data_IF_314040380054
#
_entry.id   IF_314040380054
#
_cell.length_a   1.000
_cell.length_b   1.000
_cell.length_c   1.000
_cell.angle_alpha   90.00
_cell.angle_beta   90.00
_cell.angle_gamma   90.00
#
_symmetry.space_group_name_H-M   'P 1'
#
loop_
_entity.id
_entity.type
_entity.pdbx_description
1 polymer ?
#
# COMPACT_ATOMS: atom_id res chain seq x y z
N UNK A 1 14.24 -17.51 17.06
CA UNK A 1 13.52 -16.09 17.33
C UNK A 1 14.49 -14.67 16.74
N UNK A 2 14.03 -14.74 15.31
CA UNK A 2 14.84 -13.84 14.93
C UNK A 2 14.60 -12.30 14.97
N UNK A 3 15.16 -11.40 16.20
CA UNK A 3 14.77 -10.24 16.95
C UNK A 3 14.34 -9.45 15.65
N UNK A 4 13.45 -8.93 15.29
CA UNK A 4 12.98 -7.66 14.39
C UNK A 4 13.62 -6.78 15.02
N UNK A 5 14.15 -6.21 15.63
CA UNK A 5 15.26 -5.13 16.45
C UNK A 5 15.48 -4.35 14.89
N UNK A 6 15.34 -4.37 14.23
CA UNK A 6 15.49 -3.33 12.61
C UNK A 6 14.66 -2.50 12.67
N UNK A 7 13.65 -2.18 13.19
CA UNK A 7 12.38 -1.12 13.26
C UNK A 7 12.61 0.01 14.48
N UNK A 8 13.38 -0.68 15.56
CA UNK A 8 13.43 0.15 16.84
C UNK A 8 14.88 1.40 16.94
N UNK A 9 14.88 2.12 16.61
CA UNK A 9 15.41 2.79 18.10
C UNK A 9 15.66 4.47 17.28
N UNK A 10 15.39 5.63 18.11
CA UNK A 10 15.63 7.20 17.40
C UNK A 10 17.19 6.85 17.48
N UNK A 11 18.26 6.46 17.53
CA UNK A 11 19.28 6.64 16.79
C UNK A 11 19.12 7.09 15.13
N UNK A 12 19.74 7.73 14.91
CA UNK A 12 20.47 8.47 13.50
C UNK A 12 20.39 6.93 12.88
N UNK A 13 19.95 5.94 11.92
CA UNK A 13 20.36 4.54 11.55
C UNK A 13 21.18 5.52 10.18
N UNK A 14 22.31 5.07 9.82
CA UNK A 14 23.04 5.34 8.73
C UNK A 14 22.11 5.44 7.59
N UNK A 15 22.49 6.46 6.36
CA UNK A 15 21.67 6.58 5.31
C UNK A 15 21.53 5.43 4.61
N UNK A 16 22.76 4.95 4.50
CA UNK A 16 22.94 3.39 3.66
C UNK A 16 21.82 2.41 4.10
N UNK A 17 21.48 2.44 5.48
CA UNK A 17 20.67 0.80 5.88
C UNK A 17 18.87 1.39 5.92
N UNK A 18 19.06 2.78 5.18
CA UNK A 18 17.78 3.22 4.82
C UNK A 18 17.46 2.77 3.31
N UNK A 19 18.44 3.49 2.69
CA UNK A 19 18.36 2.97 1.24
C UNK A 19 18.02 1.58 0.67
N UNK A 20 19.23 0.67 1.50
CA UNK A 20 19.03 -1.07 1.51
C UNK A 20 17.17 -1.58 1.66
N UNK A 21 16.90 -1.27 2.76
CA UNK A 21 16.02 -1.18 3.28
C UNK A 21 14.85 -0.82 2.07
N UNK A 22 14.74 0.48 1.55
CA UNK A 22 13.76 0.55 0.53
C UNK A 22 14.37 -0.20 -0.96
N UNK A 23 15.43 -0.19 -0.94
CA UNK A 23 15.54 -1.47 -2.34
C UNK A 23 15.34 -2.70 -2.24
N UNK A 24 15.34 -2.95 -0.54
CA UNK A 24 14.63 -4.73 -1.10
C UNK A 24 13.34 -4.86 -0.61
N UNK A 25 12.74 -3.82 -0.54
CA UNK A 25 11.13 -3.50 -0.11
C UNK A 25 10.42 -3.22 -1.66
N UNK A 26 11.42 -2.55 -2.40
CA UNK A 26 11.00 -2.31 -3.36
C UNK A 26 11.48 -3.39 -4.64
N UNK A 27 11.78 -4.02 -4.56
CA UNK A 27 12.13 -5.85 -5.30
C UNK A 27 11.58 -6.40 -4.84
N UNK A 28 11.33 -6.90 -3.20
CA UNK A 28 10.68 -7.63 -2.86
C UNK A 28 8.89 -7.34 -3.00
N UNK A 29 8.33 -6.55 -2.97
CA UNK A 29 7.07 -5.59 -3.47
C UNK A 29 6.90 -6.05 -4.82
N UNK A 30 8.15 -5.40 -5.40
CA UNK A 30 7.73 -5.57 -7.63
C UNK A 30 7.32 -7.08 -8.01
N UNK A 31 8.31 -7.95 -7.32
CA UNK A 31 8.32 -9.14 -7.53
C UNK A 31 6.50 -10.12 -6.64
N UNK A 32 6.52 -9.50 -5.83
CA UNK A 32 5.17 -9.88 -5.57
C UNK A 32 3.89 -9.62 -6.20
N UNK A 33 4.23 -8.46 -6.98
CA UNK A 33 3.50 -7.82 -7.71
C UNK A 33 3.73 -8.46 -9.32
N UNK A 34 4.29 -9.03 -9.50
CA UNK A 34 4.50 -9.55 -10.77
C UNK A 34 3.85 -10.83 -10.89
N UNK A 35 4.39 -11.53 -9.62
CA UNK A 35 4.11 -12.88 -9.58
C UNK A 35 2.39 -13.29 -9.02
N UNK A 36 2.12 -12.39 -8.84
CA UNK A 36 0.56 -12.08 -8.96
C UNK A 36 -0.30 -11.07 -10.02
N UNK A 37 0.31 -11.11 -11.18
CA UNK A 37 -0.26 -10.50 -12.48
C UNK A 37 -1.21 -12.02 -12.98
N UNK A 38 -2.17 -11.86 -13.24
CA UNK A 38 -3.24 -12.56 -14.11
C UNK A 38 -2.68 -12.22 -15.34
N UNK A 39 -2.17 -13.72 -16.67
CA UNK A 39 -1.95 -13.81 -17.86
C UNK A 39 -2.78 -11.90 -18.22
N UNK A 40 -1.70 -11.38 -19.18
CA UNK A 40 -2.30 -10.05 -19.80
C UNK A 40 -2.50 -8.72 -19.34
N UNK A 41 -2.42 -8.76 -18.04
CA UNK A 41 -3.28 -7.84 -17.47
C UNK A 41 -2.10 -7.25 -16.20
N UNK A 42 -2.52 -6.04 -15.71
CA UNK A 42 -1.78 -5.35 -15.05
C UNK A 42 -1.50 -6.11 -13.23
N UNK A 43 -1.04 -6.04 -12.35
CA UNK A 43 -1.30 -6.50 -11.22
C UNK A 43 -2.14 -5.95 -10.11
N UNK A 44 -3.27 -6.99 -9.90
CA UNK A 44 -4.10 -6.01 -8.79
C UNK A 44 -3.80 -5.56 -7.67
N UNK A 45 -2.85 -5.75 -6.87
CA UNK A 45 -2.24 -4.51 -6.10
C UNK A 45 -1.23 -4.66 -6.26
N UNK A 46 -0.36 -3.60 -6.39
CA UNK A 46 0.92 -3.10 -6.58
C UNK A 46 1.80 -2.31 -5.46
N UNK A 47 2.40 -3.26 -4.49
CA UNK A 47 2.65 -2.74 -3.16
C UNK A 47 4.22 -1.94 -2.99
N UNK A 48 4.87 -1.90 -4.25
CA UNK A 48 6.20 -1.88 -4.26
C UNK A 48 6.15 -0.17 -3.58
N UNK A 49 5.36 0.45 -4.55
CA UNK A 49 4.89 1.94 -4.69
C UNK A 49 4.34 2.69 -3.39
N UNK A 50 3.56 1.68 -2.91
CA UNK A 50 3.13 2.34 -1.51
C UNK A 50 3.68 2.28 -0.13
N UNK A 51 4.26 1.08 0.03
CA UNK A 51 5.33 1.08 0.76
C UNK A 51 6.75 1.93 0.40
N UNK A 52 7.34 2.05 -0.28
CA UNK A 52 8.11 3.13 -0.62
C UNK A 52 7.96 4.31 -0.14
N UNK A 53 6.70 4.79 -0.75
CA UNK A 53 6.39 6.28 0.13
C UNK A 53 5.90 6.05 1.45
N UNK A 54 5.34 4.83 2.06
CA UNK A 54 5.28 5.15 3.45
C UNK A 54 6.18 4.58 4.10
N UNK A 55 7.43 4.51 3.37
CA UNK A 55 9.12 4.44 4.16
C UNK A 55 9.39 5.60 4.13
N UNK A 56 9.21 6.33 3.37
CA UNK A 56 9.64 7.85 2.83
C UNK A 56 9.18 9.12 3.68
N UNK A 57 7.88 8.76 3.50
CA UNK A 57 7.09 9.72 4.13
C UNK A 57 7.71 9.66 6.33
N UNK A 58 7.61 8.48 6.53
CA UNK A 58 7.71 7.79 7.78
C UNK A 58 9.74 8.70 8.18
N UNK A 59 10.37 8.40 7.57
CA UNK A 59 11.75 8.82 7.39
C UNK A 59 11.98 9.97 6.19
N UNK A 60 11.75 11.34 6.24
CA UNK A 60 11.84 12.27 5.47
C UNK A 60 13.14 12.11 4.72
N UNK A 61 14.45 12.03 5.28
CA UNK A 61 15.94 12.29 5.78
C UNK A 61 15.87 11.34 4.38
N UNK A 62 15.03 10.35 3.97
CA UNK A 62 15.66 9.60 3.30
C UNK A 62 15.49 9.36 1.79
N UNK A 63 13.98 10.49 1.93
CA UNK A 63 13.94 11.12 0.63
C UNK A 63 13.92 12.40 0.35
N UNK A 64 14.96 12.98 1.14
CA UNK A 64 15.89 13.89 0.65
C UNK A 64 16.95 14.04 -0.26
N UNK A 65 17.59 12.49 0.34
CA UNK A 65 18.73 12.09 -0.76
C UNK A 65 18.37 11.20 -2.28
N UNK A 66 19.18 12.23 -2.77
CA UNK A 66 18.66 11.85 -4.34
C UNK A 66 19.19 10.41 -4.43
N UNK A 67 20.26 9.46 -4.10
CA UNK A 67 20.43 8.64 -3.78
C UNK A 67 19.47 7.65 -3.67
N UNK A 68 18.92 7.28 -2.95
CA UNK A 68 17.28 7.24 -2.23
C UNK A 68 16.45 6.48 -3.80
N UNK A 69 16.72 7.43 -4.22
CA UNK A 69 15.71 7.67 -5.60
C UNK A 69 16.28 6.95 -6.50
N UNK A 70 17.81 7.33 -6.80
CA UNK A 70 18.49 6.44 -8.01
C UNK A 70 18.76 5.22 -8.19
N UNK A 71 18.54 4.35 -6.73
CA UNK A 71 18.47 3.18 -5.83
C UNK A 71 17.08 2.45 -6.34
N UNK A 72 16.28 3.06 -5.58
CA UNK A 72 14.49 2.75 -6.74
C UNK A 72 14.55 2.82 -7.67
N UNK A 73 14.49 3.97 -8.16
CA UNK A 73 14.62 3.17 -9.80
C UNK A 73 15.38 2.15 -10.51
N UNK A 74 16.84 1.93 -10.19
CA UNK A 74 17.03 1.09 -10.46
C UNK A 74 16.87 -0.24 -9.80
N UNK A 75 16.23 -0.35 -8.87
CA UNK A 75 15.60 -1.77 -7.87
C UNK A 75 14.64 -2.02 -8.72
N UNK A 76 13.38 -0.81 -9.36
CA UNK A 76 12.08 -1.08 -10.26
C UNK A 76 12.97 -1.79 -11.78
N UNK A 77 13.56 -1.26 -12.42
CA UNK A 77 13.86 -1.20 -13.89
C UNK A 77 14.87 -2.57 -14.13
N UNK A 78 15.91 -2.94 -12.78
CA UNK A 78 16.38 -4.03 -13.36
C UNK A 78 15.69 -5.10 -12.61
N UNK A 79 14.67 -4.94 -11.70
CA UNK A 79 13.48 -6.27 -11.29
C UNK A 79 12.49 -6.47 -12.28
N UNK A 80 12.09 -5.28 -13.39
CA UNK A 80 11.03 -5.43 -14.44
C UNK A 80 11.79 -6.11 -15.37
N UNK A 81 13.52 -5.77 -15.93
CA UNK A 81 14.12 -6.16 -17.03
C UNK A 81 14.80 -7.94 -16.77
N UNK A 82 15.22 -8.28 -15.36
CA UNK A 82 15.14 -9.70 -15.47
C UNK A 82 14.19 -11.06 -15.04
N UNK A 83 12.37 -10.22 -14.69
CA UNK A 83 11.59 -10.96 -14.90
C UNK A 83 10.94 -10.70 -16.38
N UNK A 84 11.61 -10.31 -17.54
CA UNK A 84 11.66 -10.91 -18.97
C UNK A 84 10.34 -9.26 -19.47
N UNK A 85 10.92 -8.22 -18.96
CA UNK A 85 10.48 -7.19 -19.46
C UNK A 85 11.28 -6.43 -20.32
N UNK A 86 11.20 -5.95 -21.59
CA UNK A 86 11.92 -5.13 -22.60
C UNK A 86 12.41 -3.95 -21.95
N UNK A 87 13.66 -3.40 -22.04
CA UNK A 87 14.46 -2.36 -21.71
C UNK A 87 13.60 -1.19 -21.37
N UNK A 88 13.33 -0.84 -22.67
CA UNK A 88 12.67 0.03 -22.65
C UNK A 88 10.71 0.30 -22.20
N UNK A 89 10.38 -0.87 -22.09
CA UNK A 89 9.24 -0.97 -21.04
C UNK A 89 9.49 -1.13 -19.32
N UNK A 90 11.03 -1.58 -18.95
CA UNK A 90 11.05 -1.83 -17.59
C UNK A 90 11.59 -0.36 -17.44
N UNK A 91 11.96 0.58 -17.98
CA UNK A 91 13.21 1.98 -17.59
C UNK A 91 11.61 2.80 -17.49
N UNK A 92 10.87 2.66 -18.27
CA UNK A 92 9.13 3.65 -18.68
C UNK A 92 8.60 3.20 -16.94
N UNK A 93 8.43 2.02 -16.80
CA UNK A 93 7.48 1.47 -15.94
C UNK A 93 8.22 2.24 -14.62
N UNK A 94 9.64 2.22 -14.39
CA UNK A 94 10.30 2.33 -13.04
C UNK A 94 10.08 3.80 -12.85
N UNK A 95 10.21 4.60 -14.37
CA UNK A 95 9.67 6.32 -13.95
C UNK A 95 8.40 6.22 -13.87
N UNK A 96 7.36 5.75 -14.19
CA UNK A 96 6.17 5.59 -13.57
C UNK A 96 5.71 5.59 -12.12
N UNK A 97 6.37 4.46 -12.01
CA UNK A 97 6.39 4.30 -10.60
C UNK A 97 6.85 5.22 -9.98
N UNK A 98 8.52 5.22 -9.76
CA UNK A 98 8.55 6.87 -9.13
C UNK A 98 8.07 7.64 -9.17
N UNK A 99 7.49 7.87 -10.47
CA UNK A 99 6.89 9.76 -10.69
C UNK A 99 5.83 9.62 -9.52
N UNK A 100 4.74 8.62 -8.92
CA UNK A 100 3.77 8.46 -8.69
C UNK A 100 4.08 8.83 -7.20
N UNK A 101 5.26 7.95 -6.14
CA UNK A 101 6.08 8.12 -5.13
C UNK A 101 6.53 9.25 -4.97
N UNK A 102 6.99 10.27 -5.85
CA UNK A 102 7.80 11.40 -5.84
C UNK A 102 6.43 12.78 -6.01
N UNK A 103 5.50 12.46 -6.28
CA UNK A 103 4.66 13.42 -6.15
C UNK A 103 3.89 13.27 -4.88
N UNK A 104 3.87 12.18 -4.54
CA UNK A 104 2.40 11.51 -3.02
C UNK A 104 3.51 12.12 -2.23
N UNK A 105 4.93 11.92 -1.94
CA UNK A 105 6.13 12.18 -1.01
C UNK A 105 5.96 14.30 -1.16
N UNK A 106 6.26 14.56 -1.99
CA UNK A 106 5.96 16.12 -2.41
C UNK A 106 4.79 16.60 -1.73
N UNK A 107 3.74 16.13 -2.06
CA UNK A 107 2.54 16.84 -1.62
C UNK A 107 2.35 16.94 -0.32
N UNK A 108 2.70 15.63 0.16
CA UNK A 108 2.43 15.28 1.60
C UNK A 108 3.30 15.86 2.65
N UNK A 109 4.63 16.14 1.99
CA UNK A 109 5.89 16.64 3.00
C UNK A 109 5.58 17.41 3.39
N UNK A 110 4.85 18.43 2.37
CA UNK A 110 4.38 20.18 2.55
C UNK A 110 3.14 20.10 3.69
N UNK A 111 2.59 19.41 3.93
CA UNK A 111 1.61 19.64 5.19
C UNK A 111 2.46 19.50 6.74
N UNK A 112 1.54 20.46 7.44
CA UNK A 112 2.27 20.20 8.99
C UNK A 112 2.24 18.86 9.40
N UNK A 113 3.27 19.26 10.26
CA UNK A 113 3.41 17.82 10.98
C UNK A 113 2.33 16.82 11.73
N UNK A 114 1.01 17.51 12.48
CA UNK A 114 0.75 16.68 12.86
C UNK A 114 -0.78 16.46 11.97
N UNK A 115 -0.65 16.80 10.21
CA UNK A 115 -1.12 16.51 9.59
C UNK A 115 -0.66 14.91 9.36
N UNK A 116 0.84 15.14 8.87
CA UNK A 116 1.70 13.93 8.73
C UNK A 116 1.21 13.19 9.13
N UNK A 117 0.91 12.89 10.36
CA UNK A 117 1.04 11.94 11.57
C UNK A 117 -0.20 11.62 11.97
N UNK A 118 -1.11 11.71 11.11
CA UNK A 118 -2.82 11.21 10.99
C UNK A 118 -3.21 12.02 12.58
N UNK A 119 -2.58 13.51 13.06
CA UNK A 119 -3.65 13.77 14.53
C UNK A 119 -4.43 13.99 14.28
N UNK A 120 -4.92 14.76 13.20
CA UNK A 120 -6.26 15.40 13.03
C UNK A 120 -7.23 14.73 11.93
N UNK A 121 -8.62 15.10 12.20
CA UNK A 121 -9.32 14.46 11.62
C UNK A 121 -9.72 14.77 9.74
N UNK A 122 -9.19 16.04 9.46
CA UNK A 122 -8.72 16.21 8.13
C UNK A 122 -7.49 15.40 7.82
N UNK A 123 -6.79 15.34 8.38
CA UNK A 123 -5.19 13.83 7.98
C UNK A 123 -5.80 13.27 6.78
N UNK A 124 -6.84 12.67 6.66
CA UNK A 124 -7.21 11.74 6.49
C UNK A 124 -7.59 11.82 4.83
N UNK A 125 -8.53 13.14 4.82
CA UNK A 125 -8.61 14.00 3.39
C UNK A 125 -7.29 14.04 2.65
N UNK A 126 -6.36 14.94 3.87
CA UNK A 126 -5.08 15.67 2.84
C UNK A 126 -4.38 14.04 2.64
N UNK A 127 -4.16 13.32 3.38
CA UNK A 127 -3.62 11.95 2.44
C UNK A 127 -4.38 10.98 1.36
N UNK A 128 -5.78 11.32 1.22
CA UNK A 128 -6.55 10.67 0.18
C UNK A 128 -6.18 11.61 -1.19
N UNK A 129 -6.37 13.08 -0.71
CA UNK A 129 -5.92 13.98 -2.02
C UNK A 129 -4.42 13.65 -2.38
N UNK A 130 -3.19 13.31 -1.57
CA UNK A 130 -2.13 13.31 -2.04
C UNK A 130 -1.93 12.13 -2.84
N UNK A 131 -2.38 10.89 -2.63
CA UNK A 131 -2.45 9.67 -3.28
C UNK A 131 -3.04 9.53 -4.17
N UNK A 132 -4.08 10.18 -4.06
CA UNK A 132 -5.34 10.76 -5.41
C UNK A 132 -4.15 10.92 -6.46
N UNK A 133 -3.75 12.81 -6.60
CA UNK A 133 -2.82 12.98 -7.37
C UNK A 133 -1.47 12.46 -7.88
N UNK A 134 -0.96 11.46 -6.66
CA UNK A 134 -0.11 10.58 -6.81
C UNK A 134 -0.06 9.67 -7.46
N UNK A 135 -1.69 8.58 -7.39
CA UNK A 135 -1.90 7.72 -8.25
C UNK A 135 -2.21 8.09 -10.21
N UNK A 136 -2.98 9.30 -10.09
CA UNK A 136 -3.03 10.01 -11.54
C UNK A 136 -1.56 10.32 -11.95
N UNK A 137 -0.90 10.91 -11.45
CA UNK A 137 0.50 11.23 -11.86
C UNK A 137 1.24 10.34 -12.68
N UNK A 138 1.16 8.75 -11.52
CA UNK A 138 1.90 7.65 -11.81
C UNK A 138 0.95 6.92 -13.20
N UNK A 139 -0.27 7.21 -13.69
CA UNK A 139 -0.92 6.43 -14.16
C UNK A 139 -0.61 7.60 -15.51
N UNK A 140 -0.21 8.69 -15.68
CA UNK A 140 -0.50 9.14 -16.89
C UNK A 140 0.77 8.87 -17.88
N UNK A 141 1.46 7.81 -17.14
CA UNK A 141 2.92 7.49 -17.42
C UNK A 141 2.46 5.95 -18.14
N UNK A 142 2.10 5.73 -16.45
CA UNK A 142 2.37 3.84 -16.40
C UNK A 142 1.21 3.00 -17.40
N UNK A 143 -0.14 4.14 -17.48
CA UNK A 143 -1.56 3.93 -18.41
C UNK A 143 -0.90 4.12 -19.75
N UNK A 144 0.31 5.23 -20.31
CA UNK A 144 0.34 4.91 -21.84
C UNK A 144 1.01 4.11 -22.24
N UNK A 145 2.09 3.57 -21.07
CA UNK A 145 2.73 2.47 -21.37
C UNK A 145 2.19 0.84 -21.38
N UNK A 146 1.25 0.79 -20.90
CA UNK A 146 0.39 -0.21 -20.43
C UNK A 146 -0.44 -0.40 -21.79
N UNK A 147 -1.05 0.75 -22.39
CA UNK A 147 -1.33 1.08 -23.50
C UNK A 147 -0.81 0.27 -24.71
N UNK A 148 0.17 0.63 -24.55
CA UNK A 148 1.22 0.45 -25.50
C UNK A 148 1.58 -1.46 -25.77
N UNK A 149 1.71 -2.15 -24.44
CA UNK A 149 2.09 -3.04 -24.07
C UNK A 149 0.83 -3.97 -24.38
N UNK A 150 -0.53 -3.75 -23.68
CA UNK A 150 -1.41 -4.89 -24.00
C UNK A 150 -2.79 -4.65 -24.49
N UNK A 151 -2.29 -3.51 -26.28
CA UNK A 151 -3.08 -3.26 -26.90
C UNK A 151 -4.66 -3.09 -25.91
N UNK A 152 -4.88 -2.55 -24.91
CA UNK A 152 -6.28 -2.34 -24.17
C UNK A 152 -6.66 -0.79 -24.67
N UNK A 153 -7.63 0.09 -24.66
CA UNK A 153 -7.71 1.05 -24.80
C UNK A 153 -6.94 2.35 -23.86
N UNK A 154 -6.22 3.35 -24.46
CA UNK A 154 -5.81 3.78 -23.25
C UNK A 154 -6.45 4.52 -21.96
N UNK A 155 -7.82 5.05 -22.49
CA UNK A 155 -8.11 5.24 -21.11
C UNK A 155 -8.39 4.01 -19.96
N UNK A 156 -8.75 3.35 -20.57
CA UNK A 156 -8.67 2.31 -19.51
C UNK A 156 -7.43 1.22 -19.13
N UNK A 157 -6.30 1.71 -19.76
CA UNK A 157 -5.28 1.40 -19.14
C UNK A 157 -4.82 2.70 -17.82
N UNK A 158 -5.39 4.07 -18.71
CA UNK A 158 -4.93 5.12 -17.40
C UNK A 158 -5.70 4.57 -16.45
N UNK A 159 -7.12 4.25 -16.08
CA UNK A 159 -8.24 4.18 -15.25
C UNK A 159 -7.49 2.92 -14.66
N UNK A 160 -6.99 1.78 -14.71
CA UNK A 160 -7.14 0.89 -14.35
C UNK A 160 -5.75 0.90 -13.38
N UNK A 161 -4.06 1.67 -14.02
CA UNK A 161 -3.42 1.93 -13.48
C UNK A 161 -3.67 2.66 -12.17
N UNK A 162 -4.31 4.24 -12.39
CA UNK A 162 -5.18 4.94 -11.43
C UNK A 162 -5.63 4.51 -10.53
N UNK A 163 -6.39 3.86 -10.61
CA UNK A 163 -7.52 2.84 -9.45
C UNK A 163 -6.34 1.92 -8.40
N UNK A 164 -5.55 1.19 -9.06
CA UNK A 164 -5.09 0.80 -8.60
C UNK A 164 -3.60 0.98 -7.61
N UNK A 165 -3.26 2.25 -8.08
CA UNK A 165 -2.17 2.81 -7.44
C UNK A 165 -2.66 3.00 -6.58
N UNK A 166 -4.03 3.61 -6.37
CA UNK A 166 -4.96 4.54 -5.59
C UNK A 166 -4.75 3.74 -4.37
N UNK A 167 -5.71 2.84 -4.83
CA UNK A 167 -5.89 1.87 -3.75
C UNK A 167 -5.11 1.26 -2.75
N UNK A 168 -3.67 1.00 -3.92
CA UNK A 168 -2.03 0.46 -2.66
C UNK A 168 -1.63 1.39 -1.72
N UNK A 169 -1.88 2.82 -2.62
CA UNK A 169 -1.37 3.99 -1.11
C UNK A 169 -2.08 3.77 -0.14
N UNK A 170 -3.55 4.11 -0.13
CA UNK A 170 -4.88 4.30 0.72
C UNK A 170 -4.65 2.93 1.45
N UNK A 171 -4.56 1.97 1.10
CA UNK A 171 -4.53 0.89 1.89
C UNK A 171 -2.96 0.33 2.93
N UNK A 172 -1.68 1.01 2.24
CA UNK A 172 -0.54 1.01 2.74
C UNK A 172 0.05 2.13 3.48
N UNK A 173 0.16 3.20 3.23
CA UNK A 173 0.60 4.72 3.45
C UNK A 173 0.17 4.58 4.85
N UNK A 174 -0.99 4.30 5.02
CA UNK A 174 -1.32 4.81 6.58
C UNK A 174 -0.85 3.96 7.46
N UNK A 175 -0.06 2.51 7.20
CA UNK A 175 0.30 1.60 8.48
C UNK A 175 1.28 2.09 8.27
N UNK A 176 2.21 2.64 7.79
CA UNK A 176 3.66 3.48 8.27
C UNK A 176 3.62 4.48 8.63
N UNK A 177 2.43 6.01 8.90
CA UNK A 177 2.35 6.68 9.23
C UNK A 177 1.73 6.96 10.81
N UNK A 178 1.10 5.77 11.10
CA UNK A 178 0.49 5.00 12.38
C UNK A 178 1.65 4.56 13.39
N UNK A 179 2.15 3.81 12.62
CA UNK A 179 3.45 3.32 13.33
C UNK A 179 4.22 4.25 14.55
N UNK A 180 4.16 4.46 15.42
CA UNK A 180 4.82 5.14 16.63
C UNK A 180 6.24 5.15 16.62
N UNK A 181 6.86 6.08 16.05
CA UNK A 181 8.20 6.31 16.16
C UNK A 181 8.66 6.25 17.37
N UNK A 182 8.60 5.92 18.61
CA UNK A 182 9.17 5.35 20.34
C UNK A 182 8.81 4.42 20.57
N UNK A 183 9.88 3.73 20.51
CA UNK A 183 9.83 2.32 21.48
C UNK A 183 9.81 1.32 20.27
N UNK A 184 10.88 0.28 19.49
CA UNK A 184 10.25 -0.84 19.19
C UNK A 184 8.84 -1.53 18.63
N UNK A 185 9.07 -1.64 17.44
CA UNK A 185 8.08 -2.22 16.65
C UNK A 185 7.45 -3.15 17.57
N UNK A 186 6.69 -3.12 18.56
CA UNK A 186 5.88 -3.93 19.93
C UNK A 186 4.79 -4.51 19.33
N UNK A 187 4.45 -5.75 18.87
CA UNK A 187 3.50 -5.98 18.95
C UNK A 187 2.16 -6.04 19.97
N UNK A 188 2.68 -5.66 20.78
CA UNK A 188 1.76 -5.16 22.31
C UNK A 188 1.01 -3.74 21.63
N UNK A 189 1.64 -2.76 21.35
CA UNK A 189 1.84 -1.47 20.98
C UNK A 189 0.55 -1.23 20.05
N UNK A 190 0.10 -2.41 19.26
CA UNK A 190 -1.16 -2.50 18.02
C UNK A 190 -2.33 -2.60 18.73
N UNK A 191 -2.33 -3.10 19.88
CA UNK A 191 -3.44 -3.38 20.40
C UNK A 191 -3.22 -2.80 21.81
N UNK A 192 -5.16 -2.32 22.01
CA UNK A 192 -5.59 -1.81 23.27
C UNK A 192 -5.49 -1.99 24.80
N UNK A 193 -4.66 -1.75 25.37
CA UNK A 193 -4.40 -2.00 26.91
C UNK A 193 -5.47 -2.31 27.78
N UNK A 194 -6.68 -2.84 27.23
CA UNK A 194 -7.73 -3.45 28.01
C UNK A 194 -7.94 -4.89 27.90
N UNK A 195 -8.42 -5.35 28.96
CA UNK A 195 -8.43 -6.69 29.17
C UNK A 195 -9.62 -7.41 27.85
N UNK A 196 -9.12 -8.46 27.23
CA UNK A 196 -9.91 -9.31 26.30
C UNK A 196 -11.69 -9.76 27.00
N UNK A 197 -12.20 -8.39 27.03
CA UNK A 197 -13.75 -8.93 27.30
C UNK A 197 -14.40 -9.40 26.12
N UNK A 198 -15.52 -10.14 26.58
CA UNK A 198 -16.29 -10.49 24.78
C UNK A 198 -17.26 -9.58 23.86
N UNK A 199 -17.10 -8.35 24.79
CA UNK A 199 -17.55 -7.01 24.10
C UNK A 199 -16.41 -6.57 23.08
N UNK A 200 -15.37 -6.82 23.28
CA UNK A 200 -14.28 -6.56 22.20
C UNK A 200 -14.20 -7.81 21.36
N UNK A 201 -14.49 -9.06 21.64
CA UNK A 201 -13.86 -9.85 20.54
C UNK A 201 -15.43 -9.85 19.69
N UNK A 202 -16.51 -9.08 19.87
CA UNK A 202 -17.99 -9.22 19.01
C UNK A 202 -17.82 -8.21 17.58
N UNK A 203 -16.64 -7.04 17.45
CA UNK A 203 -16.49 -6.58 16.20
C UNK A 203 -15.41 -7.53 15.65
N UNK A 204 -14.60 -7.88 16.27
CA UNK A 204 -13.90 -9.39 15.06
C UNK A 204 -14.62 -10.47 14.42
N UNK A 205 -15.61 -10.76 15.63
CA UNK A 205 -16.47 -12.02 15.27
C UNK A 205 -17.69 -11.36 14.39
N UNK A 206 -17.96 -10.14 14.57
CA UNK A 206 -19.07 -9.70 13.09
C UNK A 206 -17.88 -9.66 11.91
N UNK A 207 -17.12 -9.13 11.96
CA UNK A 207 -16.16 -8.89 10.53
C UNK A 207 -15.90 -10.16 10.08
N UNK A 208 -15.52 -11.40 10.73
CA UNK A 208 -15.23 -12.75 10.23
C UNK A 208 -16.44 -13.16 9.79
N UNK A 209 -17.96 -13.03 10.50
CA UNK A 209 -19.10 -13.63 10.28
C UNK A 209 -19.27 -13.01 8.81
N UNK A 210 -18.93 -11.34 8.69
CA UNK A 210 -19.66 -11.14 7.28
C UNK A 210 -18.57 -11.47 6.05
N UNK A 211 -17.47 -11.74 6.45
CA UNK A 211 -16.53 -11.89 5.07
C UNK A 211 -16.72 -13.75 4.83
N UNK A 212 -17.28 -14.29 5.83
CA UNK A 212 -18.03 -15.90 5.53
C UNK A 212 -19.55 -15.59 4.88
N UNK A 213 -20.05 -14.79 5.18
CA UNK A 213 -21.63 -14.43 4.20
C UNK A 213 -21.18 -13.92 2.85
N UNK A 214 -20.05 -12.79 2.67
CA UNK A 214 -19.88 -12.30 1.44
C UNK A 214 -19.39 -13.33 0.52
N UNK A 215 -18.22 -14.65 1.50
CA UNK A 215 -17.96 -15.60 0.31
C UNK A 215 -19.21 -16.38 -0.14
N UNK A 216 -20.04 -16.78 1.07
CA UNK A 216 -21.41 -17.79 0.64
C UNK A 216 -22.17 -16.97 -0.48
N UNK A 217 -22.22 -15.65 -0.27
CA UNK A 217 -23.67 -14.68 -1.13
C UNK A 217 -23.13 -14.68 -2.37
N UNK A 218 -21.66 -15.07 -2.51
CA UNK A 218 -20.99 -14.11 -4.26
C UNK A 218 -21.61 -12.75 -4.94
N UNK A 219 -20.65 -11.95 -5.75
CA UNK A 219 -21.33 -11.46 -6.55
C UNK A 219 -20.69 -10.10 -5.93
N UNK A 220 -20.73 -8.78 -7.01
CA UNK A 220 -20.08 -7.41 -6.41
C UNK A 220 -20.44 -6.78 -5.03
N UNK A 221 -21.66 -7.03 -4.68
CA UNK A 221 -22.20 -6.15 -3.34
C UNK A 221 -22.08 -6.41 -1.95
N UNK A 222 -21.10 -7.91 -1.96
CA UNK A 222 -20.68 -8.67 -1.14
C UNK A 222 -19.41 -8.15 -0.40
N UNK A 223 -18.79 -7.74 -1.45
CA UNK A 223 -17.54 -6.35 -0.99
C UNK A 223 -17.52 -5.18 -0.03
N UNK A 224 -18.80 -4.88 -0.12
CA UNK A 224 -19.44 -3.91 1.03
C UNK A 224 -19.80 -4.61 2.53
N UNK A 225 -20.41 -5.67 2.48
CA UNK A 225 -20.89 -6.85 3.68
C UNK A 225 -20.07 -6.23 5.14
N UNK A 226 -18.79 -5.98 4.76
CA UNK A 226 -17.60 -5.94 5.87
C UNK A 226 -17.51 -4.33 6.70
N UNK A 227 -17.38 -3.55 5.85
CA UNK A 227 -18.02 -2.23 5.94
C UNK A 227 -18.20 -1.85 7.41
N UNK A 228 -19.60 -2.46 7.93
CA UNK A 228 -20.32 -1.63 9.30
C UNK A 228 -19.42 -2.75 10.61
N UNK A 229 -18.91 -4.15 10.00
CA UNK A 229 -18.26 -4.50 10.56
C UNK A 229 -16.83 -3.82 10.84
N UNK A 230 -16.49 -2.85 9.88
CA UNK A 230 -15.14 -2.47 10.04
C UNK A 230 -14.91 -1.37 10.77
N UNK A 231 -16.00 -0.53 10.53
CA UNK A 231 -16.86 0.67 11.82
C UNK A 231 -16.08 0.63 12.62
N UNK A 232 -17.35 -0.86 13.26
CA UNK A 232 -17.23 -0.94 15.11
C UNK A 232 -16.04 -1.33 15.14
N UNK A 233 -15.32 -2.66 14.57
CA UNK A 233 -14.23 -2.34 14.75
C UNK A 233 -13.11 -0.98 15.07
N UNK A 234 -12.93 -0.10 14.01
CA UNK A 234 -12.33 0.72 14.48
C UNK A 234 -12.57 1.60 15.65
N UNK A 235 -14.23 1.66 15.80
CA UNK A 235 -14.60 2.42 17.25
C UNK A 235 -14.20 1.60 18.29
N UNK A 236 -14.09 -0.05 18.46
CA UNK A 236 -13.66 -0.61 19.67
C UNK A 236 -12.36 -0.52 19.83
N UNK A 237 -11.14 -0.71 18.57
CA UNK A 237 -9.41 -0.85 18.56
C UNK A 237 -8.91 0.16 18.22
N UNK A 238 -9.45 1.13 17.67
CA UNK A 238 -8.83 2.45 17.63
C UNK A 238 -7.87 2.40 16.15
N UNK A 239 -6.90 3.55 15.38
CA UNK A 239 -6.88 3.62 14.42
C UNK A 239 -5.59 2.46 13.90
N UNK A 240 -4.89 2.56 14.75
CA UNK A 240 -3.80 1.28 14.30
C UNK A 240 -4.41 0.08 14.14
N UNK A 241 -4.44 -0.66 15.04
CA UNK A 241 -5.16 -2.02 14.80
C UNK A 241 -5.84 -2.16 13.11
N UNK A 242 -6.75 -0.80 13.07
CA UNK A 242 -7.90 -1.11 12.11
C UNK A 242 -7.17 -0.88 10.94
N UNK A 243 -6.09 0.10 10.35
CA UNK A 243 -5.22 0.40 9.19
C UNK A 243 -4.51 -1.09 8.97
N UNK A 244 -4.21 -1.99 9.82
CA UNK A 244 -3.14 -3.30 9.72
C UNK A 244 -4.61 -4.03 9.27
N UNK A 245 -5.36 -4.15 9.77
CA UNK A 245 -6.46 -4.94 9.67
C UNK A 245 -7.44 -5.13 8.34
N UNK A 246 -7.71 -4.04 7.55
CA UNK A 246 -7.92 -3.34 6.63
C UNK A 246 -6.87 -3.65 5.34
N UNK A 247 -5.72 -3.27 5.69
CA UNK A 247 -4.55 -3.52 4.94
C UNK A 247 -4.79 -5.38 4.38
N UNK A 248 -4.77 -6.05 5.44
CA UNK A 248 -4.75 -7.67 5.36
C UNK A 248 -6.14 -8.26 4.93
N UNK A 249 -7.33 -7.37 5.46
CA UNK A 249 -8.31 -7.96 4.40
C UNK A 249 -8.73 -7.42 3.18
N UNK A 250 -8.21 -6.34 2.47
CA UNK A 250 -8.26 -5.99 1.38
C UNK A 250 -7.18 -7.07 0.23
N UNK A 251 -6.17 -7.47 0.55
CA UNK A 251 -4.96 -8.50 0.24
C UNK A 251 -5.50 -9.24 0.27
N UNK A 252 -6.46 -10.06 1.18
CA UNK A 252 -6.95 -11.25 1.18
C UNK A 252 -8.22 -11.29 0.21
N UNK A 253 -8.74 -10.10 0.02
CA UNK A 253 -10.21 -10.03 -1.12
C UNK A 253 -9.29 -10.05 -2.59
N UNK A 254 -8.55 -9.03 -2.56
CA UNK A 254 -7.37 -8.99 -3.71
C UNK A 254 -7.18 -10.60 -4.69
N UNK A 255 -6.40 -11.31 -3.67
CA UNK A 255 -6.07 -12.58 -3.61
C UNK A 255 -7.38 -13.30 -3.89
N UNK A 256 -8.31 -13.89 -2.97
CA UNK A 256 -9.79 -14.30 -3.74
C UNK A 256 -9.99 -14.13 -5.05
N UNK A 257 -10.08 -12.82 -5.28
CA UNK A 257 -10.80 -12.37 -6.44
C UNK A 257 -9.92 -12.77 -7.59
N UNK A 258 -8.47 -12.67 -7.91
CA UNK A 258 -7.56 -13.41 -8.36
C UNK A 258 -7.21 -15.28 -8.57
N UNK A 259 -7.73 -15.44 -7.52
CA UNK A 259 -7.91 -16.90 -7.32
C UNK A 259 -9.06 -17.67 -8.13
N UNK A 260 -10.04 -16.61 -8.76
CA UNK A 260 -11.65 -17.11 -8.49
C UNK A 260 -12.57 -17.72 -7.81
N UNK A 261 -12.31 -17.45 -6.03
CA UNK A 261 -13.15 -17.52 -4.91
C UNK A 261 -14.30 -16.88 -4.81
N UNK A 262 -14.14 -15.53 -5.59
CA UNK A 262 -15.05 -14.42 -5.66
C UNK A 262 -15.26 -14.90 -7.35
N UNK A 263 -16.24 -15.49 -7.41
CA UNK A 263 -16.60 -15.18 -9.28
C UNK A 263 -17.87 -14.12 -9.55
N UNK A 264 -17.80 -13.06 -10.47
CA UNK A 264 -18.51 -11.81 -10.57
C UNK A 264 -19.16 -12.55 -11.84
N UNK A 265 -20.55 -13.01 -11.24
CA UNK A 265 -20.92 -13.56 -13.19
C UNK A 265 -21.67 -11.86 -13.46
N UNK A 266 -20.84 -11.56 -14.41
CA UNK A 266 -21.50 -10.47 -15.33
C UNK A 266 -22.87 -10.89 -15.74
#
# INVERSE_FOLDING_TARGET
>A
MVSLSFLSSSTKRPLWQGQLLVVLCVVGFSLLGIGTRTSGYLAPFWGANAVMLGLLLRNPSWGRDWRTWAYAYAAYALTDWLTGMAPFGAFGMAAANELGVAVGWWLFMRKPRRVRELQQSRSVLELLQACLVAALASAAVGGALSWMRFEIPWWQAYVMWAVSEFAAFILTVPVFLVATRTKVWSWRSWWPDKPMDWHYALPLVTLIASEVVALAVKGPGTLGFSVPAMIWYAMAYGVRPTVLLNLVLSLWKMLSISIGSFTFSL
#
